data_IF_487512389443
#
_entry.id   IF_487512389443
#
_cell.length_a   1.000
_cell.length_b   1.000
_cell.length_c   1.000
_cell.angle_alpha   90.00
_cell.angle_beta   90.00
_cell.angle_gamma   90.00
#
_symmetry.space_group_name_H-M   'P 1'
#
loop_
_entity.id
_entity.type
_entity.pdbx_description
1 polymer ?
#
# COMPACT_ATOMS: atom_id res chain seq x y z
N UNK A 1 21.14 -1.09 12.58
CA UNK A 1 20.54 0.77 13.03
C UNK A 1 19.80 -0.21 14.26
N UNK A 2 20.03 -1.18 15.42
CA UNK A 2 19.79 -1.81 16.25
C UNK A 2 17.95 -1.37 16.68
N UNK A 3 16.67 -1.16 15.65
CA UNK A 3 15.61 -0.89 16.14
C UNK A 3 15.12 -1.70 16.40
N UNK A 4 14.61 -2.31 17.55
CA UNK A 4 13.87 -2.82 18.09
C UNK A 4 12.34 -3.34 17.04
N UNK A 5 12.13 -4.63 16.65
CA UNK A 5 10.62 -4.60 16.00
C UNK A 5 9.58 -4.30 16.81
N UNK A 6 8.57 -3.61 16.27
CA UNK A 6 7.86 -2.53 17.08
C UNK A 6 6.55 -2.47 16.07
N UNK A 7 5.26 -2.45 17.12
CA UNK A 7 4.15 -1.72 15.86
C UNK A 7 3.59 -0.58 16.15
N UNK A 8 4.36 0.12 16.11
CA UNK A 8 4.11 1.88 16.94
C UNK A 8 3.63 2.12 15.24
N UNK A 9 2.63 3.44 15.52
CA UNK A 9 2.26 4.42 14.23
C UNK A 9 3.37 5.05 14.56
N UNK A 10 4.44 5.55 15.19
CA UNK A 10 5.66 6.85 15.22
C UNK A 10 6.06 6.31 13.85
N UNK A 11 7.18 7.42 13.54
CA UNK A 11 8.38 7.08 12.72
C UNK A 11 9.34 6.26 13.45
N UNK A 12 10.38 5.08 12.79
CA UNK A 12 11.42 4.29 13.14
C UNK A 12 12.52 4.88 13.54
N UNK A 13 12.58 5.70 13.22
CA UNK A 13 14.27 6.01 14.16
C UNK A 13 14.36 7.54 13.74
N UNK A 14 14.88 8.51 14.78
CA UNK A 14 14.60 9.81 14.66
C UNK A 14 13.78 10.65 13.33
N UNK A 15 12.56 10.04 13.58
CA UNK A 15 11.26 10.80 12.56
C UNK A 15 11.58 10.37 11.53
N UNK A 16 12.76 9.74 11.06
CA UNK A 16 12.67 8.67 10.11
C UNK A 16 11.94 7.62 9.99
N UNK A 17 10.77 7.23 8.87
CA UNK A 17 10.37 6.09 8.09
C UNK A 17 11.25 5.09 7.76
N UNK A 18 11.23 3.78 8.02
CA UNK A 18 12.33 2.69 7.16
C UNK A 18 11.76 2.09 6.64
N UNK A 19 11.39 2.34 5.23
CA UNK A 19 11.26 0.74 4.62
C UNK A 19 12.43 0.29 3.63
N UNK A 20 12.34 -1.15 3.82
CA UNK A 20 13.20 -2.08 3.07
C UNK A 20 12.04 -2.53 2.46
N UNK A 21 12.98 -3.10 1.18
CA UNK A 21 12.28 -3.03 -0.72
C UNK A 21 13.13 -4.43 -0.77
N UNK A 22 12.60 -5.03 -1.26
CA UNK A 22 13.02 -6.80 -2.44
C UNK A 22 13.71 -5.69 -3.14
N UNK A 23 14.81 -6.94 -3.54
CA UNK A 23 15.66 -6.07 -4.73
C UNK A 23 16.38 -7.40 -5.51
N UNK A 24 16.28 -7.84 -6.53
CA UNK A 24 16.93 -9.06 -7.29
C UNK A 24 18.96 -8.83 -7.83
N UNK A 25 18.35 -7.49 -8.03
CA UNK A 25 19.87 -6.74 -8.33
C UNK A 25 20.17 -5.26 -7.32
N UNK A 26 21.20 -4.92 -6.58
CA UNK A 26 21.32 -4.09 -6.08
C UNK A 26 21.59 -2.84 -6.80
N UNK A 27 21.79 -3.03 -8.48
CA UNK A 27 22.49 -2.02 -8.83
C UNK A 27 20.84 -2.04 -9.96
N UNK A 28 20.16 -2.40 -9.70
CA UNK A 28 18.47 -2.09 -11.07
C UNK A 28 17.56 -2.19 -9.96
N UNK A 29 17.85 -0.87 -8.72
CA UNK A 29 16.43 -0.97 -7.74
C UNK A 29 15.13 -0.78 -8.60
N UNK A 30 15.37 0.07 -9.66
CA UNK A 30 14.17 0.97 -10.53
C UNK A 30 13.05 -1.10 -10.60
N UNK A 31 13.82 -1.55 -11.35
CA UNK A 31 13.01 -2.88 -11.80
C UNK A 31 12.59 -3.72 -10.08
N UNK A 32 12.73 -2.89 -9.03
CA UNK A 32 12.51 -3.91 -7.61
C UNK A 32 10.99 -4.35 -7.54
N UNK A 33 11.02 -5.02 -6.39
CA UNK A 33 9.43 -4.95 -6.31
C UNK A 33 8.24 -3.82 -6.03
N UNK A 34 7.00 -3.88 -6.06
CA UNK A 34 6.26 -2.50 -5.17
C UNK A 34 6.76 -2.47 -3.69
N UNK A 35 6.51 -1.30 -3.19
CA UNK A 35 7.05 -1.12 -1.92
C UNK A 35 5.55 -0.84 -1.36
N UNK A 36 5.56 -1.25 -0.31
CA UNK A 36 4.31 -0.57 0.87
C UNK A 36 4.65 0.23 1.50
N UNK A 37 4.28 1.16 1.60
CA UNK A 37 3.95 2.63 1.62
C UNK A 37 3.09 2.69 2.93
N UNK A 38 1.33 2.34 2.80
CA UNK A 38 0.95 2.54 4.36
C UNK A 38 -0.18 1.30 3.69
N UNK A 39 -1.12 0.83 5.05
CA UNK A 39 -1.63 -0.26 5.36
C UNK A 39 -2.88 0.48 5.94
N UNK A 40 -3.98 1.47 5.65
CA UNK A 40 -5.05 1.51 6.24
C UNK A 40 -5.92 0.86 5.87
N UNK A 41 -7.09 -0.18 7.38
CA UNK A 41 -7.62 -0.31 6.69
C UNK A 41 -8.91 0.54 6.33
N UNK A 42 -10.09 -0.03 5.34
CA UNK A 42 -10.89 0.90 5.35
C UNK A 42 -11.73 1.21 6.30
N UNK A 43 -12.70 2.79 5.95
CA UNK A 43 -13.68 3.64 7.14
C UNK A 43 -15.41 3.65 6.55
N UNK A 44 -14.98 3.06 5.40
CA UNK A 44 -16.44 2.97 4.54
C UNK A 44 -16.62 2.07 4.23
N UNK A 45 -17.87 1.89 3.23
CA UNK A 45 -18.66 1.21 2.44
C UNK A 45 -18.55 -0.49 2.97
N UNK A 46 -18.92 -0.68 2.05
CA UNK A 46 -19.69 -2.85 2.31
C UNK A 46 -18.81 -3.55 3.70
N UNK A 47 -16.91 -3.25 2.84
CA UNK A 47 -16.11 -3.61 4.08
C UNK A 47 -16.44 -3.21 5.42
N UNK A 48 -16.57 -2.14 5.91
CA UNK A 48 -17.15 -1.14 7.08
C UNK A 48 -17.97 -1.94 7.56
N UNK A 49 -19.32 -1.76 6.37
CA UNK A 49 -20.72 -1.93 7.32
C UNK A 49 -20.89 -3.54 7.74
N UNK A 50 -20.55 -4.38 6.95
CA UNK A 50 -20.53 -5.53 7.42
C UNK A 50 -19.17 -6.00 8.31
N UNK A 51 -18.61 -6.54 7.90
CA UNK A 51 -16.82 -7.62 8.30
C UNK A 51 -16.25 -7.82 7.15
N UNK A 52 -14.80 -8.14 7.37
CA UNK A 52 -13.85 -8.45 6.49
C UNK A 52 -14.25 -9.94 5.43
N UNK A 53 -15.30 -10.85 6.55
CA UNK A 53 -15.80 -11.81 5.80
C UNK A 53 -16.58 -12.30 4.51
N UNK A 54 -17.63 -11.12 5.04
CA UNK A 54 -19.11 -10.75 4.31
C UNK A 54 -18.51 -10.68 2.91
N UNK A 55 -17.64 -9.31 3.56
CA UNK A 55 -16.87 -8.69 2.03
C UNK A 55 -15.88 -9.54 1.42
N UNK A 56 -15.26 -10.67 1.96
CA UNK A 56 -14.36 -11.82 0.98
C UNK A 56 -15.47 -12.41 0.31
N UNK A 57 -16.70 -13.10 1.04
CA UNK A 57 -17.49 -13.95 0.43
C UNK A 57 -18.13 -13.38 -0.54
N UNK A 58 -18.80 -11.88 -0.52
CA UNK A 58 -19.27 -11.38 -1.51
C UNK A 58 -18.34 -11.11 -2.69
N UNK A 59 -16.84 -10.55 -2.56
CA UNK A 59 -16.12 -10.05 -3.57
C UNK A 59 -14.78 -10.74 -3.69
N UNK A 60 -14.77 -11.68 -2.96
CA UNK A 60 -13.40 -12.52 -3.23
C UNK A 60 -13.60 -13.76 -4.36
N UNK A 61 -12.39 -14.58 -4.66
CA UNK A 61 -12.92 -15.74 -5.43
C UNK A 61 -11.84 -16.88 -5.14
N UNK A 62 -12.07 -17.53 -5.56
CA UNK A 62 -11.16 -18.95 -5.16
C UNK A 62 -9.60 -18.86 -5.73
N UNK A 63 -8.77 -19.17 -4.37
CA UNK A 63 -7.48 -18.82 -4.53
C UNK A 63 -6.76 -19.64 -5.59
N UNK A 64 -5.85 -18.96 -6.57
CA UNK A 64 -5.49 -19.34 -7.88
C UNK A 64 -4.26 -19.83 -7.42
N UNK A 65 -3.72 -20.32 -6.38
CA UNK A 65 -2.61 -21.38 -5.35
C UNK A 65 -3.12 -22.83 -5.29
N UNK A 66 -4.44 -23.47 -5.85
CA UNK A 66 -4.24 -24.10 -5.33
C UNK A 66 -5.23 -24.51 -3.44
N UNK A 67 -5.10 -23.75 -2.87
CA UNK A 67 -4.95 -23.99 -1.84
C UNK A 67 -6.73 -24.41 -1.78
N UNK A 68 -6.83 -25.14 -1.29
CA UNK A 68 -8.90 -25.22 -0.74
C UNK A 68 -9.10 -24.63 0.51
N UNK A 69 -10.34 -24.43 0.32
CA UNK A 69 -11.24 -23.74 0.72
C UNK A 69 -10.82 -22.42 1.14
N UNK A 70 -10.16 -21.89 0.44
CA UNK A 70 -9.72 -20.11 0.07
C UNK A 70 -10.13 -19.55 -0.74
N UNK A 71 -10.63 -18.06 -0.27
CA UNK A 71 -11.08 -16.97 -1.01
C UNK A 71 -9.80 -16.03 -1.20
N UNK A 72 -9.89 -15.02 -1.94
CA UNK A 72 -8.48 -14.35 -1.79
C UNK A 72 -9.29 -12.96 -2.23
N UNK A 73 -9.28 -11.71 -1.96
CA UNK A 73 -9.49 -10.67 -2.68
C UNK A 73 -7.95 -9.71 -2.71
N UNK A 74 -7.81 -9.91 -4.44
CA UNK A 74 -6.58 -9.31 -4.41
C UNK A 74 -6.28 -8.75 -5.93
N UNK A 75 -5.99 -7.55 -6.21
CA UNK A 75 -5.49 -6.89 -7.84
C UNK A 75 -5.11 -5.79 -7.48
N UNK A 76 -4.94 -5.21 -8.91
CA UNK A 76 -3.89 -4.06 -8.38
C UNK A 76 -5.08 -3.06 -9.07
N UNK A 77 -5.56 -1.70 -8.37
CA UNK A 77 -6.74 -1.21 -8.55
C UNK A 77 -6.06 0.08 -8.56
N UNK A 78 -6.27 1.31 -9.32
CA UNK A 78 -5.44 2.32 -10.04
C UNK A 78 -6.97 3.26 -10.75
N UNK A 79 -6.60 4.05 -10.24
CA UNK A 79 -7.68 5.35 -10.10
C UNK A 79 -8.18 5.63 -11.83
N UNK A 80 -9.83 5.29 -11.89
CA UNK A 80 -10.47 4.93 -13.11
C UNK A 80 -10.05 3.93 -13.58
N UNK A 81 -9.24 3.15 -13.31
CA UNK A 81 -8.96 1.32 -13.95
C UNK A 81 -10.06 0.90 -13.19
N UNK A 82 -10.40 0.21 -14.46
CA UNK A 82 -11.38 -1.15 -13.90
C UNK A 82 -10.24 -2.34 -13.42
N UNK A 83 -10.27 -2.94 -12.05
CA UNK A 83 -9.31 -4.20 -12.02
C UNK A 83 -10.14 -5.66 -12.50
N UNK A 84 -9.23 -5.96 -13.39
CA UNK A 84 -9.60 -7.37 -14.21
C UNK A 84 -9.64 -8.51 -12.92
N UNK A 85 -9.19 -8.55 -11.70
CA UNK A 85 -9.38 -9.08 -10.70
C UNK A 85 -10.71 -9.49 -9.89
N UNK A 86 -10.96 -7.71 -10.02
CA UNK A 86 -11.92 -7.68 -8.77
C UNK A 86 -13.59 -7.08 -9.56
N UNK A 87 -13.31 -6.99 -10.55
CA UNK A 87 -13.99 -5.85 -11.37
C UNK A 87 -14.71 -4.55 -10.34
N UNK A 88 -14.03 -4.05 -9.83
CA UNK A 88 -13.96 -2.60 -9.08
C UNK A 88 -13.27 -1.43 -10.00
N UNK A 89 -13.36 -0.60 -9.64
CA UNK A 89 -13.47 0.87 -9.96
C UNK A 89 -12.84 1.39 -8.78
N UNK A 90 -11.13 2.05 -8.84
CA UNK A 90 -10.91 2.88 -8.36
C UNK A 90 -11.07 4.42 -8.44
N UNK A 91 -11.80 5.31 -7.39
CA UNK A 91 -12.15 6.62 -7.65
C UNK A 91 -11.39 7.36 -6.38
N UNK A 92 -11.25 8.81 -6.73
CA UNK A 92 -10.38 9.80 -5.95
C UNK A 92 -11.51 11.21 -6.31
N UNK A 93 -12.55 10.97 -4.74
CA UNK A 93 -13.52 11.56 -4.72
C UNK A 93 -12.93 12.64 -4.11
N UNK A 94 -13.65 14.29 -4.48
CA UNK A 94 -13.13 15.24 -3.82
C UNK A 94 -11.66 15.75 -4.16
N UNK A 95 -11.04 15.42 -5.00
CA UNK A 95 -9.82 16.02 -5.39
C UNK A 95 -10.11 16.09 -7.04
N UNK A 96 -9.43 17.49 -7.38
CA UNK A 96 -9.40 17.89 -8.49
C UNK A 96 -8.18 17.42 -9.43
N UNK A 97 -8.00 16.56 -10.14
CA UNK A 97 -6.52 15.89 -10.50
C UNK A 97 -5.93 16.89 -11.86
N UNK A 98 -6.75 17.73 -12.57
CA UNK A 98 -6.32 18.90 -13.04
C UNK A 98 -5.65 20.18 -12.73
N UNK A 99 -6.92 20.61 -11.85
CA UNK A 99 -6.33 21.77 -10.74
C UNK A 99 -5.15 21.10 -9.84
N UNK A 100 -5.40 20.22 -9.44
CA UNK A 100 -4.34 19.74 -8.68
C UNK A 100 -4.45 20.24 -7.29
N UNK A 101 -5.84 20.45 -6.41
CA UNK A 101 -6.84 20.96 -4.79
C UNK A 101 -7.45 19.87 -4.81
N UNK A 102 -7.74 19.91 -3.91
CA UNK A 102 -8.61 19.27 -3.40
C UNK A 102 -10.15 20.11 -2.98
N UNK A 103 -10.95 19.52 -3.67
CA UNK A 103 -12.57 20.37 -4.10
C UNK A 103 -13.10 20.24 -2.83
N UNK A 104 -13.16 18.77 -2.03
CA UNK A 104 -14.11 18.12 -0.78
C UNK A 104 -12.98 18.02 0.35
N UNK A 105 -13.21 18.43 1.33
CA UNK A 105 -12.38 18.09 2.63
C UNK A 105 -12.76 16.63 2.77
N UNK A 106 -14.20 16.29 2.69
CA UNK A 106 -14.34 15.10 3.05
C UNK A 106 -14.65 14.12 1.90
N UNK A 107 -13.45 14.43 0.88
CA UNK A 107 -13.14 13.40 0.05
C UNK A 107 -12.63 12.11 0.24
N UNK A 108 -12.53 10.96 -0.45
CA UNK A 108 -12.50 9.79 -0.13
C UNK A 108 -11.71 8.94 -1.44
N UNK A 109 -10.62 8.10 -1.16
CA UNK A 109 -10.74 6.42 -1.82
C UNK A 109 -11.54 5.87 -2.16
N UNK A 110 -12.42 5.50 -2.97
CA UNK A 110 -13.57 4.37 -3.42
C UNK A 110 -13.01 3.46 -4.06
N UNK A 111 -13.25 2.58 -3.66
CA UNK A 111 -13.71 1.37 -4.68
C UNK A 111 -15.31 1.04 -4.73
N UNK A 112 -15.27 1.14 -6.40
CA UNK A 112 -16.91 1.22 -6.73
C UNK A 112 -16.97 -0.42 -7.55
N UNK A 113 -18.62 -0.75 -7.45
CA UNK A 113 -18.45 -1.60 -8.34
C UNK A 113 -19.28 -0.84 -9.69
N UNK A 114 -19.67 -1.91 -10.90
CA UNK A 114 -20.52 -1.29 -11.81
C UNK A 114 -21.62 -0.59 -11.85
N UNK A 115 -21.75 -0.97 -10.84
CA UNK A 115 -23.53 -0.54 -9.82
C UNK A 115 -23.02 0.65 -9.35
N UNK A 116 -22.56 1.37 -9.35
CA UNK A 116 -21.78 2.41 -8.01
C UNK A 116 -21.92 2.09 -6.84
N UNK A 117 -22.15 0.69 -6.36
CA UNK A 117 -21.61 0.58 -4.59
C UNK A 117 -20.48 1.11 -4.46
N UNK A 118 -20.19 1.49 -3.35
CA UNK A 118 -19.08 1.26 -2.62
C UNK A 118 -18.70 -0.06 -2.09
N UNK A 119 -17.86 -1.04 -2.05
CA UNK A 119 -16.97 -1.98 -2.06
C UNK A 119 -16.43 -1.57 -0.49
N UNK A 120 -15.27 -0.88 -0.62
CA UNK A 120 -15.08 -0.47 -0.04
C UNK A 120 -14.09 1.24 0.11
N UNK A 121 -13.93 2.34 1.17
CA UNK A 121 -13.32 3.64 1.23
C UNK A 121 -13.06 3.91 2.01
N UNK A 122 -11.69 5.13 2.07
CA UNK A 122 -10.81 5.47 2.99
C UNK A 122 -11.24 6.94 2.45
N UNK A 123 -11.24 7.64 3.59
CA UNK A 123 -11.85 8.84 3.74
C UNK A 123 -10.46 9.88 3.86
N UNK A 124 -10.35 11.04 3.01
CA UNK A 124 -9.17 11.80 3.20
C UNK A 124 -8.74 11.95 4.73
N UNK A 125 -9.51 12.43 5.75
CA UNK A 125 -9.04 12.25 7.18
C UNK A 125 -8.30 11.36 7.45
N UNK A 126 -8.79 10.02 7.35
CA UNK A 126 -8.30 8.63 7.46
C UNK A 126 -6.39 8.77 6.91
N UNK A 127 -6.81 8.73 5.11
CA UNK A 127 -5.18 8.57 4.68
C UNK A 127 -4.37 9.67 4.98
N UNK A 128 -4.46 10.80 4.77
CA UNK A 128 -3.71 11.87 4.91
C UNK A 128 -2.92 12.06 6.35
N UNK A 129 -4.25 12.15 7.69
CA UNK A 129 -3.50 11.60 8.68
C UNK A 129 -2.64 10.34 9.01
N UNK A 130 -2.74 9.35 8.25
CA UNK A 130 -2.12 8.30 8.31
C UNK A 130 -0.59 8.57 7.43
N UNK A 131 -0.71 8.86 6.49
CA UNK A 131 0.24 9.56 5.46
C UNK A 131 1.55 10.94 6.07
N UNK A 132 0.65 11.68 7.11
CA UNK A 132 1.58 13.06 7.65
C UNK A 132 2.26 12.68 8.99
N UNK A 133 1.85 11.73 9.35
CA UNK A 133 2.23 11.21 10.34
C UNK A 133 3.77 10.48 10.37
N UNK A 134 3.85 9.51 9.58
CA UNK A 134 4.66 8.38 9.62
C UNK A 134 5.99 9.22 7.76
N UNK A 135 5.35 9.40 7.07
CA UNK A 135 6.00 9.12 5.71
C UNK A 135 6.87 11.29 5.54
N UNK A 136 6.43 12.19 6.41
CA UNK A 136 7.53 13.69 6.42
C UNK A 136 8.74 13.06 5.72
N UNK A 137 9.54 12.19 6.44
CA UNK A 137 11.04 11.56 5.68
C UNK A 137 11.21 10.43 5.64
N UNK A 138 11.44 9.72 5.03
CA UNK A 138 11.60 8.68 4.68
C UNK A 138 13.10 7.77 4.48
N UNK A 139 13.60 7.02 4.56
CA UNK A 139 14.90 6.36 4.05
C UNK A 139 14.09 4.65 3.33
N UNK A 140 14.88 4.87 2.19
CA UNK A 140 14.14 3.61 1.66
C UNK A 140 15.70 2.54 1.10
N UNK A 141 15.66 1.18 1.62
CA UNK A 141 16.67 0.46 1.85
C UNK A 141 16.47 -0.21 1.18
N UNK A 142 17.23 -0.87 -0.15
CA UNK A 142 17.38 -2.04 -1.09
C UNK A 142 17.67 -3.31 -0.55
N UNK A 143 17.13 -4.71 -0.29
CA UNK A 143 17.41 -5.96 0.34
C UNK A 143 17.11 -6.81 -0.29
N UNK A 144 18.19 -7.85 -0.41
CA UNK A 144 17.73 -9.56 -0.95
C UNK A 144 17.61 -10.63 0.37
N UNK A 145 16.81 -11.41 0.35
CA UNK A 145 16.26 -12.65 0.98
C UNK A 145 16.95 -13.38 0.57
N UNK A 146 17.66 -14.07 1.46
CA UNK A 146 18.01 -15.49 1.38
C UNK A 146 17.17 -16.26 2.41
N UNK A 147 16.89 -17.54 1.90
CA UNK A 147 15.72 -17.93 3.05
C UNK A 147 16.78 -19.53 3.37
N UNK A 148 17.55 -20.11 2.87
CA UNK A 148 18.44 -21.61 2.45
C UNK A 148 19.77 -20.80 3.31
N UNK A 149 20.74 -21.57 4.18
CA UNK A 149 20.11 -22.36 5.20
C UNK A 149 19.17 -21.62 6.60
N UNK A 150 19.11 -20.55 6.52
CA UNK A 150 18.46 -19.86 7.48
C UNK A 150 18.12 -18.47 6.62
N UNK A 151 17.40 -17.74 7.12
CA UNK A 151 17.13 -16.69 6.90
C UNK A 151 17.79 -15.48 7.30
N UNK A 152 18.29 -14.80 6.11
CA UNK A 152 18.78 -13.56 6.49
C UNK A 152 18.92 -12.78 5.10
N UNK A 153 19.38 -11.39 5.56
CA UNK A 153 19.17 -9.92 5.00
C UNK A 153 20.25 -9.78 4.50
N UNK A 154 20.79 -9.61 3.02
CA UNK A 154 21.43 -8.21 2.61
C UNK A 154 21.31 -7.32 2.26
N UNK A 155 21.77 -6.13 3.11
CA UNK A 155 20.86 -4.54 2.30
C UNK A 155 22.23 -4.16 1.70
N UNK A 156 21.44 -3.26 0.31
CA UNK A 156 22.83 -2.94 -0.56
C UNK A 156 22.88 -1.56 -0.20
N UNK A 157 24.24 -0.99 -0.37
CA UNK A 157 25.06 0.12 0.09
C UNK A 157 24.12 1.75 -0.62
N UNK A 158 23.41 1.50 -1.43
CA UNK A 158 22.73 2.83 -1.68
C UNK A 158 21.51 2.60 -1.15
N UNK A 159 20.86 3.45 -0.28
CA UNK A 159 19.87 4.27 0.21
C UNK A 159 19.38 5.18 -0.22
N UNK A 160 18.00 5.45 -0.27
CA UNK A 160 17.14 6.74 -0.83
C UNK A 160 16.55 7.08 0.68
N UNK A 161 17.41 8.60 0.80
CA UNK A 161 16.56 9.79 1.27
C UNK A 161 15.90 10.28 0.86
N UNK A 162 14.45 10.06 0.98
CA UNK A 162 12.98 10.86 0.67
C UNK A 162 12.80 12.09 1.42
N UNK A 163 12.41 13.29 1.35
CA UNK A 163 11.91 14.38 2.36
C UNK A 163 10.41 15.46 1.11
N UNK A 164 9.91 16.12 1.98
CA UNK A 164 9.01 17.10 1.54
C UNK A 164 7.94 16.38 0.69
N UNK A 165 7.05 15.59 1.67
CA UNK A 165 5.43 15.49 1.25
C UNK A 165 4.48 16.14 1.96
N UNK A 166 3.67 15.83 0.84
CA UNK A 166 2.21 16.47 1.63
C UNK A 166 0.89 15.72 1.45
N UNK A 167 -0.20 16.46 1.89
CA UNK A 167 -1.42 15.87 1.00
C UNK A 167 -1.66 15.80 -0.38
N UNK A 168 -1.29 16.85 -0.94
CA UNK A 168 -1.27 17.05 -2.29
C UNK A 168 -0.66 16.36 -3.25
N UNK A 169 0.55 16.00 -2.99
CA UNK A 169 1.60 14.98 -3.55
C UNK A 169 0.93 13.57 -3.22
N UNK A 170 0.66 13.56 -2.06
CA UNK A 170 0.19 12.01 -2.31
C UNK A 170 -1.24 11.91 -2.87
N UNK A 171 -2.03 12.60 -2.83
CA UNK A 171 -3.59 12.62 -4.03
C UNK A 171 -3.04 12.39 -5.01
N UNK A 172 -1.89 13.47 -5.87
CA UNK A 172 -1.80 13.88 -6.85
C UNK A 172 -0.86 12.36 -7.26
N UNK A 173 -0.34 11.52 -6.61
CA UNK A 173 0.60 10.67 -7.15
C UNK A 173 -0.28 9.24 -6.85
N UNK A 174 -1.69 9.20 -6.50
CA UNK A 174 -2.95 8.14 -7.14
C UNK A 174 -3.92 9.12 -8.02
N UNK A 175 -3.79 10.06 -8.34
CA UNK A 175 -4.62 10.39 -9.33
C UNK A 175 -3.83 10.09 -11.14
N UNK A 176 -2.43 10.03 -10.80
CA UNK A 176 -1.17 9.75 -11.84
C UNK A 176 -1.21 8.38 -12.09
N UNK A 177 -1.91 7.74 -11.46
CA UNK A 177 -0.77 5.86 -10.87
C UNK A 177 0.37 5.66 -9.96
N UNK A 178 0.73 6.48 -9.75
CA UNK A 178 2.06 6.26 -9.40
C UNK A 178 2.29 5.47 -7.85
N UNK A 179 0.40 5.69 -7.29
CA UNK A 179 0.40 4.71 -6.02
C UNK A 179 -0.82 4.13 -6.30
N UNK A 180 -1.32 3.10 -5.75
CA UNK A 180 -2.05 2.29 -6.26
C UNK A 180 -2.73 1.46 -4.80
N UNK A 181 -3.59 0.77 -4.89
CA UNK A 181 -4.16 -0.24 -3.69
C UNK A 181 -3.93 -1.66 -4.56
N UNK A 182 -3.23 -2.18 -3.83
CA UNK A 182 -2.68 -3.74 -4.05
C UNK A 182 -3.21 -4.81 -2.87
N UNK A 183 -3.96 -4.90 -2.54
CA UNK A 183 -4.92 -5.98 -1.05
C UNK A 183 -4.38 -7.39 -1.57
N UNK A 184 -4.49 -7.64 -0.17
CA UNK A 184 -3.66 -9.62 -0.02
C UNK A 184 -4.97 -9.85 1.39
N UNK A 185 -6.13 -9.49 0.98
CA UNK A 185 -6.49 -9.94 1.86
C UNK A 185 -7.46 -11.50 1.30
N UNK A 186 -7.21 -12.22 2.25
CA UNK A 186 -8.12 -13.71 2.09
C UNK A 186 -8.64 -14.04 3.42
N UNK A 187 -9.72 -15.14 3.09
CA UNK A 187 -10.38 -15.99 3.88
C UNK A 187 -9.81 -17.54 3.79
N UNK A 188 -9.32 -18.10 4.94
CA UNK A 188 -8.88 -19.58 4.99
C UNK A 188 -10.31 -20.32 5.96
N UNK A 189 -10.16 -21.63 5.38
CA UNK A 189 -11.79 -22.37 5.71
C UNK A 189 -12.41 -22.08 5.32
N UNK A 190 -13.04 -21.02 4.13
CA UNK A 190 -14.52 -20.55 4.05
C UNK A 190 -15.61 -20.54 4.15
N UNK A 191 -15.87 -22.37 3.83
CA UNK A 191 -17.33 -23.03 3.95
C UNK A 191 -17.13 -23.45 5.18
N UNK A 192 -16.37 -23.28 6.17
CA UNK A 192 -16.82 -23.83 7.33
C UNK A 192 -16.98 -23.04 8.81
N UNK A 193 -16.93 -23.30 9.95
CA UNK A 193 -17.30 -22.30 11.05
C UNK A 193 -16.07 -21.72 11.56
N UNK A 194 -14.28 -22.67 11.06
CA UNK A 194 -13.48 -21.95 11.30
C UNK A 194 -12.81 -21.00 10.22
N UNK A 195 -13.73 -21.02 9.73
CA UNK A 195 -13.29 -19.76 8.82
C UNK A 195 -12.27 -18.55 9.42
N UNK A 196 -11.35 -17.80 8.73
CA UNK A 196 -10.13 -17.23 9.13
C UNK A 196 -10.00 -16.34 8.27
N UNK A 197 -10.72 -14.85 8.40
CA UNK A 197 -9.86 -13.51 7.53
C UNK A 197 -8.86 -12.77 8.16
N UNK A 198 -7.92 -12.50 7.06
CA UNK A 198 -6.38 -11.85 7.34
C UNK A 198 -7.03 -10.57 6.30
N UNK A 199 -6.89 -9.76 7.44
CA UNK A 199 -7.13 -8.72 6.85
C UNK A 199 -5.46 -8.14 6.33
N UNK A 200 -5.38 -7.33 5.20
CA UNK A 200 -4.51 -7.15 4.59
C UNK A 200 -4.60 -5.82 3.61
N UNK A 201 -4.67 -4.62 3.88
CA UNK A 201 -5.10 -3.59 3.04
C UNK A 201 -3.54 -2.37 2.88
N UNK A 202 -3.65 -2.52 1.58
CA UNK A 202 -1.91 -2.08 1.32
C UNK A 202 -2.04 -1.17 0.15
N UNK A 203 -1.44 0.11 0.14
CA UNK A 203 -1.17 1.08 -0.73
C UNK A 203 0.09 0.48 -1.22
N UNK A 204 0.72 0.69 -2.55
CA UNK A 204 2.24 0.37 -2.89
C UNK A 204 2.27 1.82 -4.05
N UNK A 205 3.79 1.96 -4.09
CA UNK A 205 4.38 2.62 -5.20
C UNK A 205 5.60 1.61 -6.20
N UNK A 206 5.80 1.81 -6.92
CA UNK A 206 6.68 1.25 -7.36
C UNK A 206 8.18 2.05 -7.49
N UNK A 207 9.61 1.23 -7.12
CA UNK A 207 10.31 2.39 -6.94
C UNK A 207 11.31 3.11 -7.51
N UNK A 208 10.37 3.42 -8.69
CA UNK A 208 10.91 4.05 -10.21
C UNK A 208 10.34 5.27 -9.44
N UNK A 209 9.05 5.28 -9.00
CA UNK A 209 7.98 6.24 -8.73
C UNK A 209 7.56 6.69 -7.40
N UNK A 210 9.09 6.48 -6.73
CA UNK A 210 9.24 7.12 -5.24
C UNK A 210 9.06 8.43 -5.48
N UNK A 211 9.40 9.06 -6.25
CA UNK A 211 9.86 10.63 -6.69
C UNK A 211 8.66 11.04 -6.73
N UNK A 212 7.46 10.24 -6.82
CA UNK A 212 6.29 11.29 -7.10
C UNK A 212 5.65 11.27 -5.96
N UNK A 213 6.09 11.19 -4.63
CA UNK A 213 5.61 11.25 -3.53
C UNK A 213 6.53 12.46 -2.61
N UNK A 214 7.71 12.43 -2.74
CA UNK A 214 8.75 13.91 -2.49
C UNK A 214 9.22 14.61 -3.42
N UNK A 215 9.06 16.02 -2.94
CA UNK A 215 9.98 16.84 -3.25
C UNK A 215 11.57 16.65 -3.14
N UNK A 216 12.21 15.94 -2.83
CA UNK A 216 13.23 15.54 -2.75
C UNK A 216 13.87 14.34 -2.43
N UNK A 217 14.10 13.62 -3.18
CA UNK A 217 14.63 12.20 -3.04
C UNK A 217 16.46 11.98 -3.38
N UNK A 218 16.69 11.75 -2.54
CA UNK A 218 18.82 11.97 -2.61
C UNK A 218 19.33 10.12 -2.91
N UNK A 219 19.99 9.50 -3.46
CA UNK A 219 20.73 8.48 -3.43
C UNK A 219 22.09 9.02 -2.23
N UNK A 220 22.05 8.17 -1.16
CA UNK A 220 23.38 8.26 -0.55
C UNK A 220 24.17 7.10 -0.25
N UNK A 221 25.25 6.65 -0.13
CA UNK A 221 26.28 5.46 -0.09
C UNK A 221 26.38 5.27 1.46
N UNK A 222 26.13 4.01 1.41
CA UNK A 222 26.05 3.84 3.59
C UNK A 222 27.18 2.74 3.22
N UNK A 223 28.48 3.09 4.05
CA UNK A 223 29.45 2.50 3.65
C UNK A 223 29.30 1.49 5.15
N UNK A 224 29.68 0.16 4.50
CA UNK A 224 29.67 -1.51 5.64
C UNK A 224 30.68 -1.30 6.75
N UNK A 225 30.42 -1.30 7.98
CA UNK A 225 30.99 -1.28 9.28
C UNK A 225 31.58 -2.28 8.97
#
# INVERSE_FOLDING_TARGET
>A
MGIPKNSSGEPDFLGWEVKQFGVEDFERVESAKPITMMTPEPDGGFYKDADVEAFIHKLGRSSKKNTPDRLDFTGRHFIGVACDATRLTMHLRGYDAVAGKITDANGEIALLSDADEVAASWSFKKILEHWSHKHSKAVYVPSKRQTEPKWQYAYGHKARLAQGTDSLKLLRSFASGAMYYDPGINLKNASTDRAKAKKRSQFHVASKNITALYETVETVLVSPQ
#
